data_IF_114224431520
#
_entry.id   IF_114224431520
#
_cell.length_a   1.000
_cell.length_b   1.000
_cell.length_c   1.000
_cell.angle_alpha   90.00
_cell.angle_beta   90.00
_cell.angle_gamma   90.00
#
_symmetry.space_group_name_H-M   'P 1'
#
loop_
_entity.id
_entity.type
_entity.pdbx_description
1 polymer ?
#
# COMPACT_ATOMS: atom_id res chain seq x y z
N UNK A 1 -3.43 5.12 16.95
CA UNK A 1 -3.23 3.16 15.81
C UNK A 1 -4.07 2.41 16.94
N UNK A 2 -4.61 1.33 16.22
CA UNK A 2 -5.37 1.22 17.07
C UNK A 2 -6.01 -1.12 15.84
N UNK A 3 -5.38 -1.22 15.66
CA UNK A 3 -5.08 -2.01 14.47
C UNK A 3 -5.27 -3.64 14.64
N UNK A 4 -4.69 -3.75 16.31
CA UNK A 4 -5.37 -4.95 16.73
C UNK A 4 -6.49 -5.27 16.99
N UNK A 5 -7.09 -4.11 17.78
CA UNK A 5 -9.06 -4.00 18.05
C UNK A 5 -9.70 -3.79 16.99
N UNK A 6 -9.21 -4.54 15.69
CA UNK A 6 -10.19 -4.51 14.10
C UNK A 6 -9.81 -5.66 13.55
N UNK A 7 -8.98 -6.65 14.25
CA UNK A 7 -8.88 -7.99 13.81
C UNK A 7 -9.32 -9.27 14.65
N UNK A 8 -9.94 -10.25 14.24
CA UNK A 8 -9.64 -10.86 12.88
C UNK A 8 -10.83 -9.83 11.68
N UNK A 9 -10.56 -9.55 10.45
CA UNK A 9 -11.61 -8.85 9.39
C UNK A 9 -11.79 -9.53 8.41
N UNK A 10 -12.75 -9.44 7.53
CA UNK A 10 -13.21 -9.59 6.45
C UNK A 10 -12.46 -9.15 6.18
N UNK A 11 -11.21 -9.51 4.24
CA UNK A 11 -10.88 -8.65 3.30
C UNK A 11 -11.07 -9.19 2.23
N UNK A 12 -11.92 -8.22 1.36
CA UNK A 12 -12.55 -8.60 -0.37
C UNK A 12 -11.24 -9.35 -0.66
N UNK A 13 -9.92 -8.70 -1.05
CA UNK A 13 -8.70 -9.14 -1.27
C UNK A 13 -8.70 -10.86 -1.55
N UNK A 14 -8.50 -11.21 -0.48
CA UNK A 14 -8.75 -13.19 0.53
C UNK A 14 -9.87 -13.49 0.37
N UNK A 15 -10.77 -12.52 0.33
CA UNK A 15 -11.99 -13.07 0.33
C UNK A 15 -12.51 -14.22 1.38
N UNK A 16 -11.61 -13.90 2.87
CA UNK A 16 -11.63 -14.43 4.08
C UNK A 16 -11.59 -13.72 5.12
N UNK A 17 -11.72 -13.98 6.61
CA UNK A 17 -11.78 -13.67 7.51
C UNK A 17 -10.05 -13.94 8.06
N UNK A 18 -9.19 -12.53 7.86
CA UNK A 18 -8.27 -13.02 7.79
C UNK A 18 -7.52 -12.49 9.72
N UNK A 19 -6.38 -13.03 10.21
CA UNK A 19 -6.15 -12.49 11.34
C UNK A 19 -5.71 -11.51 11.34
N UNK A 20 -4.71 -10.76 12.38
CA UNK A 20 -3.43 -9.78 12.68
C UNK A 20 -2.22 -10.65 11.88
N UNK A 21 -1.76 -11.82 12.59
CA UNK A 21 -0.82 -12.19 12.04
C UNK A 21 -0.82 -12.79 10.24
N UNK A 22 -1.86 -13.02 9.88
CA UNK A 22 -2.43 -13.02 8.39
C UNK A 22 -1.87 -12.12 7.62
N UNK A 23 -2.50 -10.82 8.77
CA UNK A 23 -2.21 -9.59 7.71
C UNK A 23 -0.88 -9.10 7.71
N UNK A 24 -0.18 -9.21 8.49
CA UNK A 24 1.37 -9.16 9.04
C UNK A 24 1.82 -9.98 8.11
N UNK A 25 2.05 -11.16 7.52
CA UNK A 25 2.22 -12.26 6.90
C UNK A 25 1.83 -11.28 4.78
N UNK A 26 1.19 -10.71 5.14
CA UNK A 26 0.56 -10.16 3.64
C UNK A 26 1.51 -9.05 3.73
N UNK A 27 1.91 -8.34 4.62
CA UNK A 27 2.57 -7.33 4.48
C UNK A 27 4.04 -8.01 4.48
N UNK A 28 4.61 -8.67 4.71
CA UNK A 28 6.03 -9.52 4.04
C UNK A 28 6.07 -9.92 3.23
N UNK A 29 4.94 -10.47 2.47
CA UNK A 29 5.15 -11.05 1.25
C UNK A 29 4.69 -10.00 0.28
N UNK A 30 4.20 -9.07 0.66
CA UNK A 30 3.62 -8.04 -0.67
C UNK A 30 4.63 -6.39 -0.55
N UNK A 31 4.65 -5.79 0.86
CA UNK A 31 5.36 -5.21 1.02
C UNK A 31 6.61 -4.85 1.13
N UNK A 32 7.13 -5.86 1.65
CA UNK A 32 8.69 -6.30 2.00
C UNK A 32 9.17 -7.25 0.63
N UNK A 33 8.39 -7.56 -0.28
CA UNK A 33 9.02 -8.32 -1.16
C UNK A 33 9.69 -9.55 -0.54
N UNK A 34 9.40 -10.05 0.72
CA UNK A 34 10.09 -10.90 0.90
C UNK A 34 9.13 -12.27 1.76
N UNK A 35 9.52 -13.19 2.62
CA UNK A 35 9.10 -14.54 2.69
C UNK A 35 8.07 -14.00 4.20
N UNK A 36 6.54 -15.07 4.47
CA UNK A 36 6.05 -15.02 5.51
C UNK A 36 6.84 -15.79 6.46
N UNK A 37 6.86 -15.20 7.85
CA UNK A 37 7.52 -15.47 9.26
C UNK A 37 6.28 -16.65 9.65
N UNK A 38 7.15 -17.39 10.38
CA UNK A 38 5.99 -18.49 11.39
C UNK A 38 5.30 -17.79 12.21
N UNK A 39 3.65 -18.06 11.90
CA UNK A 39 2.79 -16.93 12.51
C UNK A 39 2.28 -17.57 14.05
N UNK A 40 3.45 -18.86 14.40
CA UNK A 40 3.47 -19.10 15.85
C UNK A 40 4.57 -18.49 16.23
N UNK A 41 5.44 -18.51 15.39
CA UNK A 41 7.08 -17.74 15.59
C UNK A 41 7.34 -16.56 16.89
N UNK A 42 8.80 -16.40 17.19
CA UNK A 42 8.83 -15.68 18.28
C UNK A 42 8.91 -14.11 17.63
N UNK A 43 9.19 -14.03 16.74
CA UNK A 43 9.02 -12.74 16.13
C UNK A 43 7.58 -12.07 15.36
N UNK A 44 6.79 -13.25 15.22
CA UNK A 44 5.02 -12.71 14.91
C UNK A 44 4.74 -12.30 16.02
N UNK A 45 5.30 -13.14 17.43
CA UNK A 45 4.44 -12.72 18.58
C UNK A 45 5.20 -11.34 19.14
N UNK A 46 6.22 -11.06 18.62
CA UNK A 46 6.86 -9.83 19.27
C UNK A 46 6.14 -8.65 18.15
N UNK A 47 6.00 -8.70 17.31
CA UNK A 47 5.14 -7.80 16.04
C UNK A 47 3.47 -7.91 16.70
N UNK A 48 3.30 -8.58 16.87
CA UNK A 48 1.91 -8.79 17.58
C UNK A 48 1.61 -8.02 18.89
N UNK A 49 2.65 -8.60 19.91
CA UNK A 49 2.25 -7.97 20.96
C UNK A 49 2.38 -6.46 21.04
N UNK A 50 3.76 -5.88 20.19
CA UNK A 50 3.47 -4.24 20.23
C UNK A 50 2.57 -3.83 19.55
N UNK A 51 1.74 -4.17 18.59
CA UNK A 51 0.80 -3.85 18.00
C UNK A 51 -0.36 -4.07 18.85
N UNK A 52 -0.76 -5.03 20.03
CA UNK A 52 -1.77 -5.23 20.79
C UNK A 52 -1.52 -3.81 21.58
N UNK A 53 -0.11 -3.87 22.47
CA UNK A 53 0.33 -2.49 23.08
C UNK A 53 -0.20 -1.52 22.44
N UNK A 54 0.19 -1.09 21.78
CA UNK A 54 -0.40 0.58 21.19
C UNK A 54 -1.78 0.48 20.75
N UNK A 55 -2.66 -0.25 20.73
CA UNK A 55 -3.94 -0.65 20.60
C UNK A 55 -4.50 -0.85 22.14
N UNK A 56 -3.88 -0.63 23.23
CA UNK A 56 -4.31 -1.14 24.44
C UNK A 56 -5.69 -0.26 25.10
N UNK A 57 -5.75 0.86 24.50
CA UNK A 57 -6.84 1.81 25.39
C UNK A 57 -7.96 2.01 24.08
N UNK A 58 -7.87 0.99 22.42
CA UNK A 58 -8.70 0.99 21.99
C UNK A 58 -9.94 0.12 22.07
N UNK A 59 -11.26 0.55 22.09
CA UNK A 59 -11.90 -0.31 21.74
C UNK A 59 -11.93 -1.37 20.78
N UNK A 60 -12.26 -3.01 21.42
CA UNK A 60 -12.06 -3.78 20.23
C UNK A 60 -13.57 -3.75 19.26
N UNK A 61 -13.65 -3.89 18.26
CA UNK A 61 -14.79 -3.69 17.35
C UNK A 61 -14.61 -3.82 15.51
N UNK A 62 -15.25 -4.06 14.84
CA UNK A 62 -15.10 -4.62 13.43
C UNK A 62 -14.84 -3.30 12.86
N UNK A 63 -13.85 -3.17 12.31
CA UNK A 63 -13.52 -2.12 11.42
C UNK A 63 -14.46 -1.42 10.24
N UNK A 64 -14.71 -0.16 10.31
CA UNK A 64 -15.64 0.89 10.01
C UNK A 64 -15.29 0.77 8.30
N UNK A 65 -16.08 0.53 6.89
CA UNK A 65 -15.97 1.21 6.20
C UNK A 65 -15.62 2.30 5.60
N UNK A 66 -14.73 2.46 4.97
CA UNK A 66 -13.87 3.72 4.68
C UNK A 66 -14.04 4.35 2.92
N UNK A 67 -14.46 5.30 2.87
CA UNK A 67 -14.69 5.91 1.30
C UNK A 67 -13.32 7.08 1.09
N UNK A 68 -12.62 6.79 2.32
CA UNK A 68 -11.08 7.75 1.92
C UNK A 68 -10.28 7.75 0.44
N UNK A 69 -10.59 6.43 -0.59
CA UNK A 69 -10.27 6.79 -2.05
C UNK A 69 -11.39 7.36 -2.38
N UNK A 70 -12.45 7.32 -2.28
CA UNK A 70 -13.62 7.98 -3.18
C UNK A 70 -13.10 8.75 -4.15
N UNK A 71 -12.37 10.36 -3.17
CA UNK A 71 -12.08 11.53 -4.09
C UNK A 71 -10.97 11.38 -5.11
N UNK A 72 -10.39 10.43 -5.15
CA UNK A 72 -9.40 10.32 -6.21
C UNK A 72 -9.85 9.89 -7.61
N UNK A 73 -11.26 9.46 -7.59
CA UNK A 73 -11.98 9.07 -8.96
C UNK A 73 -12.47 10.19 -9.80
N UNK A 74 -12.46 11.23 -9.08
CA UNK A 74 -12.64 12.44 -10.09
C UNK A 74 -11.10 12.90 -10.38
N UNK A 75 -10.64 12.24 -10.45
CA UNK A 75 -9.00 13.30 -10.96
C UNK A 75 -8.25 11.98 -11.70
N UNK A 76 -7.30 12.85 -13.02
CA UNK A 76 -7.12 11.88 -14.16
C UNK A 76 -5.55 12.25 -14.01
N UNK A 77 -4.74 10.88 -13.78
CA UNK A 77 -3.40 10.71 -13.76
C UNK A 77 -2.79 11.58 -14.80
N UNK A 78 -1.59 12.11 -14.61
CA UNK A 78 -0.60 12.49 -15.53
C UNK A 78 0.81 12.49 -15.14
N UNK A 79 1.68 11.16 -15.73
CA UNK A 79 2.57 10.48 -15.18
C UNK A 79 3.79 11.62 -15.90
N UNK A 80 3.83 12.43 -17.10
CA UNK A 80 4.63 13.35 -17.39
C UNK A 80 4.90 14.73 -16.34
N UNK A 81 3.69 15.17 -16.02
CA UNK A 81 3.53 15.71 -14.56
C UNK A 81 3.91 15.35 -13.42
N UNK A 82 4.00 14.19 -12.91
CA UNK A 82 4.20 12.94 -12.76
C UNK A 82 5.50 13.17 -11.73
N UNK A 83 6.54 13.10 -13.33
CA UNK A 83 7.61 12.94 -13.27
C UNK A 83 7.95 14.21 -12.91
N UNK A 84 7.63 15.43 -13.34
CA UNK A 84 8.33 16.45 -12.75
C UNK A 84 8.11 17.04 -11.23
N UNK A 85 7.21 16.94 -10.59
CA UNK A 85 7.18 16.92 -9.21
C UNK A 85 7.58 15.90 -8.73
N UNK A 86 7.88 14.26 -9.16
CA UNK A 86 8.68 13.52 -8.68
C UNK A 86 10.34 14.89 -8.40
N UNK A 87 10.69 15.36 -9.98
CA UNK A 87 12.03 15.17 -9.91
C UNK A 87 12.12 17.23 -8.62
N UNK A 88 11.30 17.69 -8.88
CA UNK A 88 10.97 19.10 -8.02
C UNK A 88 11.17 18.36 -6.35
N UNK A 89 10.58 17.62 -5.77
CA UNK A 89 10.43 17.29 -4.18
C UNK A 89 11.26 15.85 -4.13
N UNK A 90 10.98 15.15 -4.39
CA UNK A 90 10.92 13.32 -3.91
C UNK A 90 12.36 13.02 -4.63
N UNK A 91 13.21 13.51 -5.40
CA UNK A 91 14.35 12.93 -5.91
C UNK A 91 15.73 13.20 -5.09
N UNK A 92 15.40 14.68 -4.21
CA UNK A 92 16.44 14.95 -3.37
C UNK A 92 17.09 13.86 -2.05
N UNK A 93 15.45 12.99 -1.99
CA UNK A 93 15.69 11.95 -1.08
C UNK A 93 15.88 10.66 -1.21
N UNK A 94 14.82 10.03 -2.36
CA UNK A 94 14.49 8.92 -3.09
C UNK A 94 15.26 8.32 -3.95
N UNK A 95 16.00 9.86 -4.31
CA UNK A 95 17.09 9.52 -5.75
C UNK A 95 16.53 9.82 -6.70
N UNK A 96 17.07 10.26 -7.78
CA UNK A 96 17.15 11.05 -9.30
C UNK A 96 16.42 9.55 -9.86
N UNK A 97 16.70 8.42 -9.73
CA UNK A 97 16.12 6.91 -10.05
C UNK A 97 15.27 6.14 -9.57
N UNK A 98 14.85 7.03 -8.62
CA UNK A 98 14.09 6.35 -7.18
C UNK A 98 14.25 4.83 -6.79
N UNK A 99 16.01 4.35 -6.90
CA UNK A 99 16.28 3.39 -6.01
C UNK A 99 16.60 3.55 -4.62
N UNK A 100 16.34 4.87 -3.59
CA UNK A 100 16.38 5.15 -2.64
C UNK A 100 17.50 5.41 -2.44
N UNK A 101 17.75 6.16 -1.20
CA UNK A 101 19.09 6.81 -0.61
C UNK A 101 19.31 6.17 0.80
N UNK A 102 20.44 6.16 1.58
CA UNK A 102 20.21 6.13 3.17
C UNK A 102 19.46 6.86 3.55
N UNK A 103 18.67 7.86 3.34
CA UNK A 103 17.83 8.83 4.16
C UNK A 103 16.05 8.27 3.69
N UNK A 104 15.92 7.53 2.54
CA UNK A 104 14.87 7.26 2.24
C UNK A 104 14.32 6.34 1.31
N UNK A 105 13.54 5.39 1.72
CA UNK A 105 13.25 4.41 0.56
C UNK A 105 13.11 3.92 -1.02
N UNK A 106 13.78 2.92 -1.52
CA UNK A 106 13.23 2.87 -3.11
C UNK A 106 11.82 3.16 -2.98
N UNK A 107 11.21 3.70 -3.75
CA UNK A 107 9.85 3.36 -4.09
C UNK A 107 9.53 2.89 -5.83
N UNK A 108 10.12 2.47 -6.43
CA UNK A 108 10.33 1.60 -7.54
C UNK A 108 11.55 0.57 -7.69
N UNK A 109 11.78 -0.11 -8.50
CA UNK A 109 13.07 -1.26 -8.81
C UNK A 109 13.29 -2.42 -8.17
N UNK A 110 13.74 -3.12 -7.68
CA UNK A 110 14.02 -4.47 -7.75
C UNK A 110 14.30 -4.48 -5.76
N UNK A 111 14.27 -3.47 -5.38
CA UNK A 111 14.30 -3.37 -3.94
C UNK A 111 13.24 -2.85 -3.40
N UNK A 112 12.22 -2.38 -3.86
CA UNK A 112 10.94 -1.62 -3.22
C UNK A 112 9.57 -2.97 -3.38
N UNK A 113 8.59 -2.16 -2.72
CA UNK A 113 7.71 -3.08 -3.09
C UNK A 113 6.56 -3.42 -4.03
N UNK A 114 6.51 -4.60 -4.04
CA UNK A 114 6.20 -5.69 -5.61
C UNK A 114 4.81 -5.25 -5.64
N UNK A 115 4.35 -5.38 -6.69
CA UNK A 115 3.30 -5.12 -7.95
C UNK A 115 1.92 -5.31 -6.63
N UNK A 116 2.09 -6.28 -5.74
CA UNK A 116 0.79 -6.99 -4.84
C UNK A 116 0.36 -5.88 -3.69
N UNK A 117 1.97 -5.23 -3.81
CA UNK A 117 1.59 -4.24 -2.32
C UNK A 117 -0.27 -3.56 -2.68
N UNK A 118 -0.59 -2.99 -1.31
CA UNK A 118 -0.96 -2.08 -1.35
C UNK A 118 -0.77 -0.69 -2.21
N UNK A 119 0.36 0.05 -1.92
CA UNK A 119 1.12 0.99 -2.41
C UNK A 119 1.32 0.94 -4.20
N UNK A 120 1.10 -0.23 -4.75
CA UNK A 120 1.23 -0.29 -6.09
C UNK A 120 0.14 0.04 -6.71
N UNK A 121 -1.15 0.77 -6.16
CA UNK A 121 -2.12 1.29 -6.42
C UNK A 121 -2.29 2.74 -6.28
N UNK A 122 -2.55 3.39 -7.73
CA UNK A 122 -2.89 4.66 -7.59
C UNK A 122 -3.17 5.52 -6.56
N UNK A 123 -4.62 5.03 -6.29
CA UNK A 123 -5.11 6.07 -5.77
C UNK A 123 -4.61 5.94 -4.12
N UNK A 124 -4.01 4.42 -3.57
CA UNK A 124 -3.39 4.06 -2.31
C UNK A 124 -2.18 4.99 -2.03
N UNK A 125 -1.25 5.24 -3.44
CA UNK A 125 -0.04 5.81 -3.04
C UNK A 125 -0.47 7.55 -2.96
N UNK A 126 -1.07 8.14 -3.86
CA UNK A 126 -1.42 9.39 -4.09
C UNK A 126 -2.51 9.57 -2.61
N UNK A 127 -3.20 9.15 -1.46
CA UNK A 127 -3.61 9.33 -0.54
C UNK A 127 -2.39 9.20 0.71
N UNK A 128 -1.63 8.23 0.83
CA UNK A 128 -0.22 8.49 1.26
C UNK A 128 0.29 9.55 1.27
N UNK A 129 0.98 10.21 -0.08
CA UNK A 129 1.46 10.79 -1.27
C UNK A 129 1.06 12.60 -0.56
N UNK A 130 -0.22 12.80 -0.21
CA UNK A 130 -1.06 14.09 -0.26
C UNK A 130 -1.07 14.00 1.13
N UNK A 131 -0.96 13.15 2.08
CA UNK A 131 -1.10 13.37 3.66
C UNK A 131 0.49 13.57 4.33
N UNK A 132 1.96 12.94 3.69
CA UNK A 132 2.39 12.20 4.49
C UNK A 132 4.09 12.63 3.37
N UNK A 133 3.77 13.29 2.47
CA UNK A 133 4.81 14.11 1.45
C UNK A 133 4.69 15.49 0.93
N UNK A 134 5.80 15.94 0.69
CA UNK A 134 7.09 15.31 1.15
C UNK A 134 7.13 15.84 2.24
N UNK A 135 8.09 15.00 3.39
CA UNK A 135 8.42 14.47 4.64
C UNK A 135 8.31 15.97 5.29
N UNK A 136 9.44 16.71 4.84
CA UNK A 136 9.60 17.90 5.55
C UNK A 136 8.69 19.23 5.21
N UNK A 137 7.85 19.06 4.34
CA UNK A 137 6.42 19.62 3.73
C UNK A 137 5.19 18.91 3.70
N UNK A 138 4.90 18.13 4.87
CA UNK A 138 3.26 17.24 4.36
C UNK A 138 2.37 18.06 4.57
N UNK A 139 1.65 17.54 3.16
CA UNK A 139 0.09 18.20 2.95
C UNK A 139 0.45 19.11 1.81
N UNK A 140 1.76 19.55 1.54
CA UNK A 140 2.00 20.70 0.75
C UNK A 140 1.76 20.36 -0.68
N UNK A 141 1.37 18.99 -1.39
CA UNK A 141 0.86 19.02 -2.60
C UNK A 141 -0.57 19.02 -3.12
N UNK A 142 -0.48 19.96 -3.91
CA UNK A 142 -2.31 19.58 -4.22
C UNK A 142 -2.71 17.97 -4.60
N UNK A 143 -4.18 17.59 -4.60
CA UNK A 143 -4.72 16.24 -4.81
C UNK A 143 -4.30 15.91 -5.88
N UNK A 144 -4.48 16.68 -7.33
CA UNK A 144 -3.75 16.27 -8.58
C UNK A 144 -2.44 16.12 -8.76
N UNK A 145 -1.38 16.66 -8.07
CA UNK A 145 0.01 16.71 -8.28
C UNK A 145 0.42 15.18 -6.98
N UNK A 146 -0.31 15.18 -6.37
CA UNK A 146 -0.20 13.77 -5.14
C UNK A 146 -0.59 12.56 -5.97
N UNK A 147 -1.86 12.70 -6.85
CA UNK A 147 -2.36 11.77 -7.87
C UNK A 147 -1.26 11.85 -9.12
N UNK A 148 -0.52 13.01 -9.71
CA UNK A 148 0.29 12.86 -11.01
C UNK A 148 1.77 12.08 -10.13
N UNK A 149 2.20 11.85 -9.23
CA UNK A 149 3.36 11.66 -8.98
C UNK A 149 3.23 10.23 -8.63
N UNK A 150 1.96 9.87 -7.93
CA UNK A 150 1.77 8.59 -7.56
C UNK A 150 1.78 7.71 -8.85
N UNK A 151 0.97 7.86 -9.80
CA UNK A 151 0.98 7.57 -11.04
C UNK A 151 2.30 7.26 -11.75
N UNK A 152 3.39 8.33 -11.68
CA UNK A 152 4.30 8.31 -12.08
C UNK A 152 5.51 6.96 -11.12
N UNK A 153 5.12 6.91 -10.07
CA UNK A 153 5.80 6.23 -9.24
C UNK A 153 5.13 4.55 -9.60
N UNK A 154 4.24 4.61 -9.65
CA UNK A 154 3.90 2.92 -10.05
C UNK A 154 3.55 2.54 -11.52
N UNK A 155 3.87 3.75 -12.39
CA UNK A 155 3.97 3.26 -13.82
C UNK A 155 5.83 2.64 -14.19
N UNK A 156 6.39 2.74 -12.49
CA UNK A 156 8.10 2.68 -12.89
C UNK A 156 8.27 0.90 -12.47
N UNK A 157 9.43 0.26 -13.49
CA UNK A 157 9.69 -1.50 -13.23
C UNK A 157 9.19 -1.46 -11.66
N UNK A 158 8.91 -2.72 -10.98
CA UNK A 158 9.04 -3.54 -9.73
C UNK A 158 8.85 -4.87 -9.84
N UNK A 159 9.41 -5.45 -8.62
CA UNK A 159 9.18 -6.79 -8.09
C UNK A 159 7.55 -7.57 -8.80
N UNK A 160 7.72 -8.46 -9.18
CA UNK A 160 6.08 -9.72 -9.94
C UNK A 160 5.95 -9.70 -8.60
N UNK A 161 4.67 -10.14 -8.29
CA UNK A 161 4.14 -11.20 -7.39
C UNK A 161 3.40 -12.34 -7.45
N UNK A 162 3.71 -13.67 -7.91
CA UNK A 162 3.27 -14.59 -8.62
C UNK A 162 1.58 -14.62 -8.36
N UNK A 163 1.56 -14.81 -7.03
CA UNK A 163 0.06 -15.23 -6.04
C UNK A 163 -0.82 -14.24 -6.41
N UNK A 164 -0.50 -13.02 -6.86
CA UNK A 164 -1.64 -11.82 -6.80
C UNK A 164 -2.66 -12.22 -8.01
N UNK A 165 -2.58 -13.30 -8.65
CA UNK A 165 -3.70 -13.69 -9.98
C UNK A 165 -4.98 -14.11 -9.14
N UNK A 166 -4.75 -14.77 -7.94
CA UNK A 166 -5.87 -15.06 -6.77
C UNK A 166 -6.43 -14.24 -6.03
N UNK A 167 -5.95 -12.80 -6.01
CA UNK A 167 -6.85 -11.95 -5.37
C UNK A 167 -8.11 -11.59 -6.05
N UNK A 168 -8.88 -10.72 -5.00
CA UNK A 168 -10.07 -10.50 -5.41
C UNK A 168 -11.02 -11.57 -5.89
N UNK A 169 -11.13 -12.91 -5.36
CA UNK A 169 -11.62 -14.08 -5.97
C UNK A 169 -12.97 -13.87 -6.28
N UNK A 170 -13.80 -12.98 -5.34
CA UNK A 170 -15.23 -12.39 -6.13
C UNK A 170 -15.22 -11.43 -7.05
N UNK A 171 -14.69 -11.03 -7.95
CA UNK A 171 -14.35 -9.97 -9.02
C UNK A 171 -14.62 -8.93 -8.68
N UNK A 172 -14.38 -8.44 -7.48
CA UNK A 172 -14.19 -7.17 -7.01
C UNK A 172 -13.50 -6.27 -6.60
N UNK A 173 -12.30 -6.19 -7.20
CA UNK A 173 -10.67 -5.66 -7.39
C UNK A 173 -11.12 -4.32 -7.70
N UNK A 174 -10.54 -3.33 -6.82
CA UNK A 174 -10.67 -1.86 -6.80
C UNK A 174 -10.20 -1.43 -8.51
N UNK A 175 -10.65 -0.63 -8.72
CA UNK A 175 -10.73 0.15 -10.36
C UNK A 175 -9.36 0.40 -10.56
N UNK A 176 -8.00 0.54 -9.64
CA UNK A 176 -6.09 0.86 -9.60
C UNK A 176 -5.80 -0.39 -9.56
N UNK A 177 -6.29 -1.47 -9.52
CA UNK A 177 -5.72 -2.61 -9.35
C UNK A 177 -4.67 -2.72 -10.43
N UNK A 178 -3.18 -2.88 -10.41
CA UNK A 178 -2.19 -2.77 -11.34
C UNK A 178 -1.79 -4.22 -11.97
N UNK A 179 -2.64 -5.11 -11.71
CA UNK A 179 -2.47 -7.10 -12.52
C UNK A 179 -3.82 -7.36 -12.53
N UNK A 180 -3.61 -7.98 -13.69
CA UNK A 180 -5.26 -9.19 -14.04
C UNK A 180 -5.26 -10.28 -12.47
N UNK A 181 -6.16 -10.18 -12.32
CA UNK A 181 -6.64 -11.61 -11.80
C UNK A 181 -7.22 -12.75 -12.46
N UNK A 182 -7.38 -14.07 -11.82
CA UNK A 182 -8.45 -15.06 -12.37
C UNK A 182 -9.70 -15.27 -12.17
N UNK A 183 -9.98 -14.01 -11.17
CA UNK A 183 -11.55 -13.37 -10.62
C UNK A 183 -11.98 -13.14 -11.85
N UNK A 184 -13.57 -13.87 -12.55
CA UNK A 184 -14.44 -13.35 -13.55
C UNK A 184 -15.54 -12.17 -12.84
N UNK A 185 -15.25 -11.26 -13.43
CA UNK A 185 -16.19 -9.66 -12.74
C UNK A 185 -17.95 -10.46 -12.66
N UNK A 186 -18.34 -9.82 -11.42
CA UNK A 186 -19.65 -10.30 -11.11
C UNK A 186 -20.13 -9.62 -12.40
N UNK A 187 -21.28 -9.83 -13.32
CA UNK A 187 -21.82 -9.25 -14.30
C UNK A 187 -23.56 -8.21 -13.50
#
# INVERSE_FOLDING_TARGET
MGVFARYPQYRPRSATVETIEYRVNDCFRRSMNGTALASDGAEMRDIVAYLWFLSRDVPVAPAQPSNRLAKWGGFTPDTAAGARVYAAGCAKCHGSDGGGTAVATPLWGPHSYNIGAGMARVRTAAAFVSENMPFDQPGSLSDQEALNVAAFLNAQPRPDYPDKIHDWPNGDPPPDVAYPTHATPHR
#
